data_IF_292623332596
#
_entry.id   IF_292623332596
#
_cell.length_a   1.000
_cell.length_b   1.000
_cell.length_c   1.000
_cell.angle_alpha   90.00
_cell.angle_beta   90.00
_cell.angle_gamma   90.00
#
_symmetry.space_group_name_H-M   'P 1'
#
loop_
_entity.id
_entity.type
_entity.pdbx_description
1 polymer ?
#
# COMPACT_ATOMS: atom_id res chain seq x y z
N UNK A 1 0.06 -9.55 9.56
CA UNK A 1 -1.45 -9.06 9.08
C UNK A 1 -1.71 -7.65 9.04
N UNK A 2 -1.62 -6.97 7.95
CA UNK A 2 -2.15 -5.76 8.22
C UNK A 2 -3.13 -5.04 8.44
N UNK A 3 -3.91 -3.72 8.78
CA UNK A 3 -5.16 -3.94 9.50
C UNK A 3 -5.71 -3.01 8.32
N UNK A 4 -7.29 -3.61 8.17
CA UNK A 4 -8.21 -3.06 7.32
C UNK A 4 -8.76 -1.97 7.42
N UNK A 5 -8.74 -0.79 8.05
CA UNK A 5 -8.84 0.19 8.40
C UNK A 5 -8.09 1.49 7.77
N UNK A 6 -8.80 1.62 6.56
CA UNK A 6 -8.07 2.45 5.30
C UNK A 6 -6.93 3.62 5.86
N UNK A 7 -7.07 4.26 6.73
CA UNK A 7 -6.27 5.26 7.39
C UNK A 7 -4.83 4.56 7.81
N UNK A 8 -5.20 3.80 8.87
CA UNK A 8 -4.24 3.21 9.22
C UNK A 8 -3.05 2.30 8.23
N UNK A 9 -3.86 1.87 7.76
CA UNK A 9 -3.43 0.77 6.32
C UNK A 9 -2.32 1.69 5.27
N UNK A 10 -3.07 2.43 5.10
CA UNK A 10 -2.25 3.74 4.47
C UNK A 10 -0.87 3.74 4.83
N UNK A 11 -0.78 4.78 6.14
CA UNK A 11 0.54 4.90 7.11
C UNK A 11 1.06 3.78 7.15
N UNK A 12 0.96 2.20 7.10
CA UNK A 12 1.80 1.29 7.16
C UNK A 12 2.37 1.14 6.09
N UNK A 13 1.79 0.92 4.74
CA UNK A 13 1.71 0.49 3.47
C UNK A 13 2.97 1.54 3.54
N UNK A 14 2.73 3.08 3.61
CA UNK A 14 3.57 3.98 2.51
C UNK A 14 4.87 3.57 3.55
N UNK A 15 5.02 3.80 5.15
CA UNK A 15 6.05 3.40 5.83
C UNK A 15 6.64 2.07 4.78
N UNK A 16 6.68 1.05 5.33
CA UNK A 16 6.69 -0.04 4.31
C UNK A 16 7.82 0.36 3.35
N UNK A 17 7.12 0.46 1.83
CA UNK A 17 7.67 1.43 0.96
C UNK A 17 8.68 2.26 0.95
N UNK A 18 8.61 3.03 2.24
CA UNK A 18 9.56 4.20 1.89
C UNK A 18 11.11 3.41 3.07
N UNK A 19 10.87 2.59 3.86
CA UNK A 19 11.88 1.89 4.41
C UNK A 19 12.43 0.53 4.13
N UNK A 20 11.64 -0.15 3.24
CA UNK A 20 12.10 -1.97 3.45
C UNK A 20 11.83 -2.20 1.70
N UNK A 21 10.63 -1.58 0.74
CA UNK A 21 10.10 -2.32 -0.33
C UNK A 21 10.52 -1.66 -1.36
N UNK A 22 10.89 -1.76 -2.56
CA UNK A 22 11.34 -1.01 -3.86
C UNK A 22 10.09 -0.75 -4.21
N UNK A 23 9.21 -1.35 -4.29
CA UNK A 23 7.52 -1.35 -5.11
C UNK A 23 6.24 -1.96 -4.31
N UNK A 24 5.44 -1.73 -4.37
CA UNK A 24 4.07 -2.39 -4.09
C UNK A 24 4.27 -4.11 -3.74
N UNK A 25 4.40 -4.58 -5.35
CA UNK A 25 4.38 -5.94 -5.59
C UNK A 25 5.16 -6.69 -4.53
N UNK A 26 6.77 -5.57 -4.51
CA UNK A 26 7.79 -6.73 -3.20
C UNK A 26 7.11 -6.69 -2.38
N UNK A 27 6.49 -5.90 -1.55
CA UNK A 27 5.85 -5.28 -0.50
C UNK A 27 4.64 -6.56 -0.32
N UNK A 28 3.50 -6.57 -0.97
CA UNK A 28 2.84 -7.69 -1.12
C UNK A 28 3.38 -9.12 -1.35
N UNK A 29 4.16 -9.72 -2.17
CA UNK A 29 4.71 -10.80 -2.07
C UNK A 29 5.48 -11.15 -1.01
N UNK A 30 6.16 -9.90 -0.47
CA UNK A 30 6.98 -10.65 0.98
C UNK A 30 5.84 -10.58 2.50
N UNK A 31 4.75 -10.17 2.38
CA UNK A 31 4.14 -10.15 3.32
C UNK A 31 2.77 -11.21 2.76
N UNK A 32 3.33 -11.59 2.05
CA UNK A 32 2.02 -12.94 1.44
C UNK A 32 0.61 -12.15 1.68
N UNK A 33 0.72 -10.91 0.70
CA UNK A 33 -1.01 -10.50 0.74
C UNK A 33 -0.77 -10.09 -0.10
N UNK A 34 -2.23 -9.97 -0.84
CA UNK A 34 -3.06 -9.53 -1.97
C UNK A 34 -2.45 -8.45 -2.71
N UNK A 35 -2.26 -7.85 -3.97
CA UNK A 35 -2.37 -6.30 -4.23
C UNK A 35 -3.95 -5.85 -4.80
N UNK A 36 -4.57 -6.75 -5.07
CA UNK A 36 -5.80 -5.98 -5.79
C UNK A 36 -6.76 -6.15 -4.29
N UNK A 37 -6.45 -6.75 -3.26
CA UNK A 37 -7.34 -6.44 -1.98
C UNK A 37 -6.75 -5.01 -1.23
N UNK A 38 -5.73 -4.93 -0.46
CA UNK A 38 -5.15 -3.80 -0.83
C UNK A 38 -5.05 -2.66 -1.54
N UNK A 39 -4.85 -2.68 -2.82
CA UNK A 39 -5.24 -1.78 -3.36
C UNK A 39 -7.14 -1.46 -3.74
N UNK A 40 -7.79 -2.28 -4.02
CA UNK A 40 -8.83 -1.90 -3.85
C UNK A 40 -8.97 -1.29 -2.42
N UNK A 41 -8.88 -1.63 -1.06
CA UNK A 41 -9.53 -0.87 0.10
C UNK A 41 -8.89 0.45 -0.08
N UNK A 42 -8.08 0.51 -0.57
CA UNK A 42 -7.00 1.74 -0.76
C UNK A 42 -7.62 3.15 -1.96
N UNK A 43 -8.25 2.30 -3.07
CA UNK A 43 -8.97 3.09 -3.87
C UNK A 43 -9.99 3.35 -3.61
N UNK A 44 -10.73 2.62 -2.60
CA UNK A 44 -12.17 3.14 -2.31
C UNK A 44 -12.44 4.59 -0.80
N UNK A 45 -10.95 4.26 -0.32
CA UNK A 45 -10.96 5.95 0.53
C UNK A 45 -10.06 6.60 -0.39
N UNK A 46 -9.87 7.06 -1.38
CA UNK A 46 -9.44 7.68 -1.96
C UNK A 46 -8.12 7.59 -2.49
N UNK A 47 -7.15 7.24 -2.24
CA UNK A 47 -5.79 6.68 -2.61
C UNK A 47 -5.59 6.01 -3.56
N UNK A 48 -4.35 6.17 -4.16
CA UNK A 48 -3.62 5.28 -5.49
C UNK A 48 -2.36 5.08 -5.49
N UNK A 49 -1.53 4.15 -6.16
CA UNK A 49 0.09 4.03 -5.79
C UNK A 49 0.41 4.92 -6.95
N UNK A 50 1.22 5.38 -6.49
CA UNK A 50 2.40 6.18 -7.40
C UNK A 50 3.41 5.49 -7.22
N UNK A 51 4.10 5.12 -8.72
CA UNK A 51 5.01 4.05 -8.64
C UNK A 51 6.33 5.14 -8.89
N UNK A 52 5.90 6.54 -9.73
CA UNK A 52 7.61 7.27 -9.59
C UNK A 52 8.13 7.68 -7.77
N UNK A 53 6.87 7.62 -7.03
CA UNK A 53 7.85 8.15 -5.71
C UNK A 53 7.18 6.92 -4.79
N UNK A 54 6.97 5.43 -5.42
CA UNK A 54 6.82 4.84 -4.10
C UNK A 54 6.13 4.67 -2.87
N UNK A 55 4.42 5.01 -3.74
CA UNK A 55 4.13 5.75 -2.42
C UNK A 55 2.64 5.82 -2.89
N UNK A 56 1.44 5.36 -2.15
CA UNK A 56 0.07 5.95 -2.04
C UNK A 56 -0.47 7.12 -2.04
N UNK A 57 -1.18 8.14 -3.25
CA UNK A 57 -1.23 9.48 -2.89
C UNK A 57 -2.57 9.57 -3.15
N UNK A 58 -3.23 10.70 -2.09
CA UNK A 58 -4.61 11.06 -2.59
C UNK A 58 -4.82 10.97 -3.85
N UNK A 59 -6.02 10.83 -4.39
CA UNK A 59 -6.30 10.83 -5.89
C UNK A 59 -6.65 12.38 -6.49
#
# INVERSE_FOLDING_TARGET
MLPKEPSMLLSMINMKLRDRYPSFKELCDNLDESESEISDILDKAGYRYDEATNQFKGK
#
